data_IF_231426453586
#
_entry.id   IF_231426453586
#
_cell.length_a   1.000
_cell.length_b   1.000
_cell.length_c   1.000
_cell.angle_alpha   90.00
_cell.angle_beta   90.00
_cell.angle_gamma   90.00
#
_symmetry.space_group_name_H-M   'P 1'
#
loop_
_entity.id
_entity.type
_entity.pdbx_description
1 polymer ?
#
# COMPACT_ATOMS: atom_id res chain seq x y z
N UNK A 1 -10.49 18.20 12.60
CA UNK A 1 -9.42 16.88 13.46
C UNK A 1 -9.16 16.65 12.20
N UNK A 2 -7.58 16.34 11.55
CA UNK A 2 -7.13 15.59 9.83
C UNK A 2 -8.06 14.28 9.97
N UNK A 3 -8.37 14.17 8.97
CA UNK A 3 -9.20 12.87 8.04
C UNK A 3 -8.18 11.59 9.23
N UNK A 4 -8.77 10.71 9.45
CA UNK A 4 -7.77 9.45 9.56
C UNK A 4 -7.82 8.53 8.49
N UNK A 5 -6.54 8.29 8.27
CA UNK A 5 -6.15 7.71 6.92
C UNK A 5 -5.99 6.28 6.90
N UNK A 6 -6.38 5.25 6.16
CA UNK A 6 -6.24 3.90 6.32
C UNK A 6 -5.77 3.32 5.32
N UNK A 7 -4.71 2.62 4.27
CA UNK A 7 -4.68 2.06 3.21
C UNK A 7 -4.83 0.51 3.43
N UNK A 8 -5.49 -0.17 2.31
CA UNK A 8 -5.65 -1.58 2.33
C UNK A 8 -5.09 -2.03 1.48
N UNK A 9 -4.17 -3.16 1.78
CA UNK A 9 -3.43 -3.56 1.00
C UNK A 9 -3.74 -5.47 0.61
N UNK A 10 -3.33 -5.74 -0.43
CA UNK A 10 -3.27 -7.63 -0.77
C UNK A 10 -3.33 -7.67 -2.03
N UNK A 11 -3.43 -8.59 -2.36
CA UNK A 11 -3.45 -10.02 -3.51
C UNK A 11 -4.25 -9.09 -4.69
N UNK A 12 -4.44 -9.11 -6.04
CA UNK A 12 -5.71 -9.21 -6.34
C UNK A 12 -6.79 -10.30 -6.77
N UNK A 13 -7.91 -9.50 -6.62
CA UNK A 13 -8.89 -10.66 -6.88
C UNK A 13 -9.09 -11.13 -5.17
N UNK A 14 -8.71 -11.28 -4.57
CA UNK A 14 -8.51 -11.59 -2.91
C UNK A 14 -10.43 -11.22 -2.19
N UNK A 15 -10.20 -9.32 -2.76
CA UNK A 15 -11.32 -8.70 -2.03
C UNK A 15 -11.21 -7.68 -1.09
N UNK A 16 -10.30 -6.89 -1.95
CA UNK A 16 -10.32 -5.41 -1.06
C UNK A 16 -10.69 -4.70 -1.30
N UNK A 17 -11.28 -4.62 -2.60
CA UNK A 17 -12.37 -3.73 -3.10
C UNK A 17 -13.36 -4.18 -2.20
N UNK A 18 -13.56 -5.18 -1.90
CA UNK A 18 -15.26 -5.69 -1.21
C UNK A 18 -15.04 -5.27 0.08
N UNK A 19 -13.66 -5.75 0.62
CA UNK A 19 -13.16 -5.13 1.73
C UNK A 19 -13.87 -4.01 1.94
N UNK A 20 -13.02 -3.02 1.27
CA UNK A 20 -12.70 -1.08 1.68
C UNK A 20 -14.57 -0.94 1.18
N UNK A 21 -15.09 -1.58 0.31
CA UNK A 21 -16.54 -1.04 0.12
C UNK A 21 -17.34 -0.95 1.05
N UNK A 22 -17.34 -2.38 1.73
CA UNK A 22 -18.31 -2.95 2.65
C UNK A 22 -17.74 -2.12 3.90
N UNK A 23 -16.72 -1.20 4.11
CA UNK A 23 -16.19 -0.55 5.35
C UNK A 23 -16.60 0.58 5.39
N UNK A 24 -16.17 1.07 3.96
CA UNK A 24 -16.76 2.89 3.76
C UNK A 24 -18.48 2.63 3.71
N UNK A 25 -18.93 1.74 3.44
CA UNK A 25 -20.83 1.52 3.75
C UNK A 25 -21.02 1.37 4.98
N UNK A 26 -20.03 1.05 5.68
CA UNK A 26 -20.09 0.90 7.43
C UNK A 26 -20.19 1.90 8.29
N UNK A 27 -18.67 2.42 8.00
CA UNK A 27 -18.71 4.24 8.75
C UNK A 27 -19.77 5.16 8.09
N UNK A 28 -20.50 5.05 6.86
CA UNK A 28 -21.24 6.06 6.34
C UNK A 28 -22.71 5.51 6.82
N UNK A 29 -23.08 4.13 7.69
CA UNK A 29 -24.34 3.75 8.20
C UNK A 29 -23.76 4.21 9.83
N UNK A 30 -22.42 4.31 10.19
CA UNK A 30 -22.30 5.11 11.35
C UNK A 30 -21.85 5.88 11.77
N UNK A 31 -22.66 7.17 10.85
CA UNK A 31 -22.62 8.59 10.64
C UNK A 31 -21.47 9.26 10.46
N UNK A 32 -20.69 8.73 9.58
CA UNK A 32 -19.18 9.15 9.48
C UNK A 32 -19.05 9.42 7.96
N UNK A 33 -18.60 10.88 7.77
CA UNK A 33 -18.28 11.19 6.54
C UNK A 33 -17.10 10.37 5.74
N UNK A 34 -17.21 9.62 5.06
CA UNK A 34 -16.20 8.42 4.48
C UNK A 34 -15.77 8.71 2.82
N UNK A 35 -14.41 9.12 2.70
CA UNK A 35 -13.74 8.87 1.11
C UNK A 35 -13.36 7.66 0.64
N UNK A 36 -13.69 7.15 -0.05
CA UNK A 36 -13.40 5.73 -0.44
C UNK A 36 -12.28 6.48 -1.91
N UNK A 37 -11.24 6.03 -1.98
CA UNK A 37 -10.31 6.46 -2.82
C UNK A 37 -9.86 5.33 -3.50
N UNK A 38 -9.76 4.89 -4.66
CA UNK A 38 -9.47 3.62 -5.33
C UNK A 38 -8.06 4.04 -6.37
N UNK A 39 -7.08 3.50 -5.44
CA UNK A 39 -5.96 3.21 -5.97
C UNK A 39 -5.05 1.90 -7.05
N UNK A 40 -6.28 1.18 -8.20
CA UNK A 40 -6.07 0.08 -8.72
C UNK A 40 -5.82 1.26 -10.24
N UNK A 41 -4.79 0.75 -11.18
CA UNK A 41 -4.71 1.06 -12.05
C UNK A 41 -5.95 0.43 -13.37
N UNK A 42 -7.00 -0.41 -13.08
CA UNK A 42 -8.11 -0.57 -13.77
C UNK A 42 -9.32 0.26 -13.32
N UNK A 43 -8.90 0.59 -12.32
CA UNK A 43 -10.25 1.79 -12.39
C UNK A 43 -11.26 1.62 -11.79
N UNK A 44 -11.10 0.23 -11.01
CA UNK A 44 -12.71 -0.39 -10.66
C UNK A 44 -12.72 -0.81 -9.37
N UNK A 45 -11.88 0.15 -8.37
CA UNK A 45 -12.23 0.07 -6.59
C UNK A 45 -13.73 0.76 -6.34
N UNK A 46 -13.82 1.88 -6.93
CA UNK A 46 -15.14 2.35 -6.34
C UNK A 46 -16.37 2.13 -7.23
N UNK A 47 -16.51 1.08 -8.07
CA UNK A 47 -17.30 0.68 -9.02
C UNK A 47 -18.54 0.10 -8.35
N UNK A 48 -18.44 -0.86 -7.19
CA UNK A 48 -19.39 -1.64 -6.76
C UNK A 48 -19.95 -0.58 -5.79
N UNK A 49 -19.11 0.72 -4.79
CA UNK A 49 -19.44 1.74 -4.04
C UNK A 49 -20.31 2.48 -4.95
N UNK A 50 -20.53 2.65 -6.38
CA UNK A 50 -21.42 3.54 -7.13
C UNK A 50 -22.14 2.42 -8.18
N UNK A 51 -22.75 0.94 -7.69
CA UNK A 51 -23.77 0.44 -7.88
C UNK A 51 -23.28 0.47 -9.32
N UNK A 52 -22.32 0.07 -9.94
CA UNK A 52 -21.75 -0.48 -11.31
C UNK A 52 -21.39 0.51 -11.91
N UNK A 53 -21.16 1.58 -11.72
CA UNK A 53 -21.02 2.81 -12.34
C UNK A 53 -19.34 3.36 -12.35
N UNK A 54 -18.64 3.12 -13.39
CA UNK A 54 -17.51 3.45 -13.22
C UNK A 54 -17.03 5.38 -13.35
N UNK A 55 -15.95 5.54 -12.17
CA UNK A 55 -16.25 6.93 -11.61
C UNK A 55 -14.94 7.35 -13.42
N UNK A 56 -14.81 8.72 -13.75
CA UNK A 56 -14.01 9.53 -14.28
C UNK A 56 -12.46 9.23 -13.56
N UNK A 57 -11.28 9.05 -13.98
CA UNK A 57 -10.16 9.00 -12.94
C UNK A 57 -9.68 10.35 -13.31
N UNK A 58 -8.87 10.61 -11.71
CA UNK A 58 -8.36 11.68 -11.86
C UNK A 58 -7.18 12.07 -12.73
N UNK A 59 -6.33 11.05 -13.23
CA UNK A 59 -5.32 10.82 -13.99
C UNK A 59 -5.64 11.60 -15.68
N UNK A 60 -7.16 10.82 -16.16
CA UNK A 60 -7.57 11.61 -17.15
C UNK A 60 -8.04 12.87 -17.43
N UNK A 61 -8.96 13.51 -16.28
CA UNK A 61 -9.25 14.51 -15.66
C UNK A 61 -8.01 15.56 -15.92
N UNK A 62 -7.12 15.22 -15.51
CA UNK A 62 -5.69 16.36 -15.45
C UNK A 62 -5.44 16.50 -16.82
N UNK A 63 -5.40 15.14 -17.50
CA UNK A 63 -5.18 15.05 -18.81
C UNK A 63 -6.01 16.55 -19.55
N UNK A 64 -7.30 15.79 -19.62
CA UNK A 64 -8.32 16.66 -20.60
C UNK A 64 -8.00 18.56 -19.91
N UNK A 65 -7.85 18.29 -18.63
CA UNK A 65 -8.54 19.82 -18.37
C UNK A 65 -7.01 20.91 -18.60
N UNK A 66 -5.64 20.11 -18.85
CA UNK A 66 -4.67 20.33 -18.89
C UNK A 66 -4.33 20.87 -20.23
N UNK A 67 -5.04 19.63 -21.26
CA UNK A 67 -5.29 19.94 -22.78
C UNK A 67 -5.67 21.46 -23.19
N UNK A 68 -6.85 21.90 -22.25
CA UNK A 68 -7.51 22.86 -22.43
C UNK A 68 -7.36 24.02 -21.61
N UNK A 69 -6.01 24.38 -20.91
CA UNK A 69 -5.26 25.25 -20.12
C UNK A 69 -6.22 25.38 -19.17
N UNK A 70 -7.17 24.21 -18.51
CA UNK A 70 -8.46 24.61 -17.14
C UNK A 70 -7.57 24.28 -15.73
N UNK A 71 -8.11 24.66 -14.65
CA UNK A 71 -7.86 24.13 -13.56
C UNK A 71 -8.59 22.38 -13.61
N UNK A 72 -8.00 21.84 -12.78
CA UNK A 72 -9.13 20.85 -12.22
C UNK A 72 -9.66 21.31 -10.75
N UNK A 73 -10.89 21.20 -11.11
CA UNK A 73 -11.31 21.55 -9.01
C UNK A 73 -11.63 20.06 -8.61
N UNK A 74 -12.44 20.20 -7.20
CA UNK A 74 -12.66 18.86 -6.47
C UNK A 74 -14.29 18.49 -7.33
N UNK A 75 -14.69 19.24 -7.89
CA UNK A 75 -16.29 18.85 -8.33
C UNK A 75 -15.72 18.24 -9.52
N UNK A 76 -14.54 18.03 -10.47
CA UNK A 76 -14.15 17.18 -11.64
C UNK A 76 -14.04 15.81 -10.87
N UNK A 77 -13.59 15.50 -9.87
CA UNK A 77 -12.82 14.38 -9.73
C UNK A 77 -13.69 13.87 -7.81
N UNK A 78 -14.22 14.21 -7.63
CA UNK A 78 -15.29 13.82 -6.49
C UNK A 78 -16.48 13.64 -6.47
N UNK A 79 -16.73 12.70 -6.45
CA UNK A 79 -18.38 11.97 -6.49
C UNK A 79 -19.37 11.35 -5.42
N UNK A 80 -20.44 11.88 -4.98
CA UNK A 80 -20.76 11.48 -3.89
C UNK A 80 -22.23 10.25 -4.58
N UNK A 81 -23.06 9.41 -3.58
CA UNK A 81 -23.51 8.84 -3.45
C UNK A 81 -24.86 8.53 -1.98
N UNK A 82 -25.30 9.10 -2.49
CA UNK A 82 -26.52 8.57 -1.18
C UNK A 82 -26.98 7.69 -1.09
N UNK A 83 -26.96 7.23 -0.29
CA UNK A 83 -27.83 6.07 -0.18
C UNK A 83 -29.19 5.50 0.81
N UNK A 84 -29.92 5.26 0.37
CA UNK A 84 -31.54 4.88 1.34
C UNK A 84 -31.10 4.56 2.44
N UNK A 85 -31.28 5.18 4.11
CA UNK A 85 -31.22 4.58 4.92
C UNK A 85 -29.90 5.03 5.42
N UNK A 86 -29.46 5.19 4.55
CA UNK A 86 -27.44 6.07 5.33
C UNK A 86 -27.92 6.71 5.55
N UNK A 87 -27.36 7.76 7.22
CA UNK A 87 -27.16 9.07 7.37
C UNK A 87 -26.00 9.68 6.82
N UNK A 88 -25.27 9.63 6.23
CA UNK A 88 -24.26 9.82 5.58
C UNK A 88 -24.25 9.61 4.29
N UNK A 89 -23.89 10.39 3.10
CA UNK A 89 -23.42 10.16 1.73
C UNK A 89 -22.00 9.10 2.09
N UNK A 90 -21.51 8.12 1.00
CA UNK A 90 -20.37 8.19 0.80
C UNK A 90 -19.71 8.40 -0.35
N UNK A 91 -18.54 9.32 -0.04
CA UNK A 91 -17.57 9.91 -1.63
C UNK A 91 -16.67 8.79 -2.42
N UNK A 92 -16.14 8.74 -3.65
CA UNK A 92 -15.66 8.16 -3.87
C UNK A 92 -14.31 9.44 -5.34
N UNK A 93 -13.35 8.31 -4.99
CA UNK A 93 -12.24 8.97 -5.80
C UNK A 93 -11.27 7.90 -6.55
N UNK A 94 -11.32 7.69 -8.14
CA UNK A 94 -10.42 7.13 -8.81
C UNK A 94 -9.27 7.55 -9.56
N UNK A 95 -8.02 7.25 -8.62
CA UNK A 95 -6.75 8.31 -9.24
C UNK A 95 -6.67 8.06 -10.17
N UNK A 96 -6.78 6.54 -10.98
CA UNK A 96 -6.58 5.92 -12.36
C UNK A 96 -4.64 5.63 -12.28
N UNK A 97 -4.14 5.50 -13.59
CA UNK A 97 -3.30 5.01 -14.50
C UNK A 97 -3.15 5.45 -15.86
N UNK A 98 -1.69 5.62 -16.26
CA UNK A 98 -1.38 5.46 -17.13
C UNK A 98 -2.50 4.97 -18.49
N UNK A 99 -3.28 5.24 -19.91
CA UNK A 99 -3.77 4.39 -20.33
C UNK A 99 -2.47 2.73 -20.64
N UNK A 100 -3.37 1.74 -21.33
CA UNK A 100 -2.85 0.30 -21.57
C UNK A 100 -2.02 0.38 -22.53
N UNK A 101 -0.68 -0.36 -21.73
CA UNK A 101 0.40 -0.26 -22.88
C UNK A 101 1.40 1.32 -23.11
N UNK A 102 0.71 1.62 -22.36
CA UNK A 102 1.87 3.39 -22.65
C UNK A 102 2.07 3.81 -20.71
N UNK A 103 3.53 3.35 -20.30
CA UNK A 103 3.97 4.21 -18.76
C UNK A 103 3.79 3.20 -17.93
N UNK A 104 4.08 3.13 -17.03
CA UNK A 104 4.19 2.78 -15.56
C UNK A 104 2.84 2.99 -14.53
N UNK A 105 1.98 1.79 -13.99
CA UNK A 105 0.96 2.35 -13.78
C UNK A 105 1.23 2.70 -12.14
N UNK A 106 2.40 3.22 -11.68
CA UNK A 106 2.67 3.32 -10.04
C UNK A 106 3.11 5.26 -10.22
N UNK A 107 3.81 5.42 -11.69
CA UNK A 107 3.97 7.10 -12.26
C UNK A 107 1.97 7.90 -12.13
N UNK A 108 1.39 6.85 -12.68
CA UNK A 108 0.07 7.52 -12.50
C UNK A 108 -0.66 7.98 -11.17
N UNK A 109 -0.69 6.71 -10.35
CA UNK A 109 -0.96 7.11 -8.88
C UNK A 109 0.05 7.87 -8.29
N UNK A 110 1.12 8.55 -8.12
CA UNK A 110 2.52 9.44 -7.78
C UNK A 110 1.42 10.86 -8.35
N UNK A 111 1.27 10.37 -9.76
CA UNK A 111 0.57 12.02 -10.05
C UNK A 111 -1.12 12.23 -9.71
N UNK A 112 -1.64 11.29 -9.72
CA UNK A 112 -2.89 11.47 -9.38
C UNK A 112 -2.68 12.29 -7.54
N UNK A 113 -2.01 11.27 -7.15
CA UNK A 113 -1.82 11.79 -5.24
C UNK A 113 -1.31 13.64 -5.61
N UNK A 114 -0.09 13.69 -6.52
CA UNK A 114 0.28 14.89 -6.32
C UNK A 114 -0.84 15.92 -6.67
N UNK A 115 -2.03 15.87 -7.80
CA UNK A 115 -3.51 16.59 -7.66
C UNK A 115 -4.02 16.44 -6.26
N UNK A 116 -4.18 15.61 -5.57
CA UNK A 116 -5.18 15.58 -4.45
C UNK A 116 -4.49 16.72 -3.54
N UNK A 117 -3.32 16.48 -3.23
CA UNK A 117 -2.46 17.15 -2.42
C UNK A 117 -3.13 18.63 -2.23
N UNK A 118 -2.31 19.13 -3.92
CA UNK A 118 -2.70 20.27 -4.50
C UNK A 118 -3.94 20.83 -4.07
N UNK A 119 -4.66 19.68 -4.26
CA UNK A 119 -6.59 20.23 -3.73
C UNK A 119 -6.59 19.94 -2.19
N UNK A 120 -5.43 19.87 -1.27
CA UNK A 120 -5.80 19.60 0.00
C UNK A 120 -6.49 18.71 0.47
N UNK A 121 -6.80 17.43 0.19
CA UNK A 121 -7.53 16.27 0.38
C UNK A 121 -7.58 15.96 1.65
N UNK A 122 -6.41 15.90 2.89
CA UNK A 122 -5.91 15.56 4.08
C UNK A 122 -6.57 16.75 4.48
N UNK A 123 -6.83 17.89 4.14
CA UNK A 123 -7.61 18.78 5.16
C UNK A 123 -9.30 19.38 4.87
N UNK A 124 -10.08 18.17 3.87
CA UNK A 124 -11.32 18.31 3.94
C UNK A 124 -12.05 17.82 4.71
N UNK A 125 -13.11 18.14 5.17
CA UNK A 125 -14.03 17.98 6.87
C UNK A 125 -14.85 16.23 6.02
N UNK A 126 -13.88 15.89 6.25
CA UNK A 126 -14.14 14.19 6.13
C UNK A 126 -13.34 13.44 7.48
N UNK A 127 -14.02 12.55 7.90
CA UNK A 127 -13.76 11.90 8.77
C UNK A 127 -12.70 10.28 8.64
N UNK A 128 -12.92 9.79 8.07
CA UNK A 128 -11.79 9.15 7.13
C UNK A 128 -11.77 8.41 5.51
N UNK A 129 -10.27 8.48 5.37
CA UNK A 129 -10.12 8.35 4.08
C UNK A 129 -9.61 6.92 3.62
N UNK A 130 -10.16 6.02 3.40
CA UNK A 130 -10.31 4.85 2.98
C UNK A 130 -9.28 4.70 1.37
N UNK A 131 -8.34 4.28 1.49
CA UNK A 131 -7.52 3.39 -0.29
C UNK A 131 -7.67 2.37 -0.15
N UNK A 132 -7.97 1.68 -1.30
CA UNK A 132 -7.74 0.44 -1.85
C UNK A 132 -6.54 -0.09 -2.75
N UNK A 133 -5.41 -0.47 -2.41
CA UNK A 133 -4.17 -0.50 -2.97
C UNK A 133 -4.29 -1.73 -3.70
N UNK A 134 -3.56 -2.31 -4.88
CA UNK A 134 -2.69 -2.93 -5.25
C UNK A 134 -1.76 -4.31 -4.35
N UNK A 135 -1.88 -4.95 -4.14
CA UNK A 135 -0.85 -5.63 -3.66
C UNK A 135 0.56 -5.66 -4.18
N UNK A 136 0.83 -5.13 -5.64
CA UNK A 136 2.34 -4.92 -6.13
C UNK A 136 2.98 -3.73 -5.35
N UNK A 137 3.64 -3.93 -4.32
CA UNK A 137 4.32 -2.71 -3.85
C UNK A 137 5.96 -3.17 -3.58
N UNK A 138 5.89 -3.79 -4.90
CA UNK A 138 7.23 -3.71 -5.71
C UNK A 138 7.91 -2.92 -6.68
N UNK A 139 6.33 -2.12 -7.14
CA UNK A 139 6.72 -0.18 -8.17
C UNK A 139 6.50 0.44 -6.94
N UNK A 140 7.28 1.52 -7.27
CA UNK A 140 7.63 2.36 -6.21
C UNK A 140 6.00 3.85 -6.22
N UNK A 141 5.80 3.34 -7.18
CA UNK A 141 4.47 4.22 -7.29
C UNK A 141 3.16 3.74 -6.20
N UNK A 142 3.03 2.25 -5.95
CA UNK A 142 2.15 2.00 -4.82
C UNK A 142 2.52 1.74 -3.78
N UNK A 143 3.90 1.77 -3.23
CA UNK A 143 4.88 2.02 -2.21
C UNK A 143 4.44 3.85 -2.21
N UNK A 144 3.99 4.74 -2.57
CA UNK A 144 3.87 6.09 -2.54
C UNK A 144 3.26 6.96 -0.99
N UNK A 145 2.23 5.54 -0.97
CA UNK A 145 1.57 5.94 0.95
C UNK A 145 2.24 5.51 1.95
N UNK A 146 3.20 4.78 1.92
CA UNK A 146 3.73 4.65 3.06
C UNK A 146 4.91 5.36 3.12
N UNK A 147 5.77 5.68 1.75
CA UNK A 147 7.03 6.28 1.74
C UNK A 147 6.86 7.93 1.84
N UNK A 148 5.55 8.26 1.29
CA UNK A 148 5.41 9.50 1.98
C UNK A 148 4.29 9.87 2.92
N UNK A 149 3.99 8.36 3.79
CA UNK A 149 3.09 8.99 4.96
C UNK A 149 1.86 9.53 4.45
N UNK A 150 1.17 9.27 3.47
CA UNK A 150 -0.37 9.56 2.79
C UNK A 150 -1.50 9.18 3.90
N UNK A 151 -0.82 7.56 3.86
CA UNK A 151 -1.80 6.48 4.65
C UNK A 151 -1.17 7.18 6.16
N UNK A 152 -1.84 7.04 7.33
CA UNK A 152 -1.17 6.85 8.88
C UNK A 152 -1.27 5.06 9.28
N UNK A 153 -2.02 4.55 8.69
CA UNK A 153 -2.27 3.16 9.50
C UNK A 153 -2.07 2.32 7.91
N UNK A 154 -1.97 0.58 7.71
CA UNK A 154 -2.26 -0.17 7.03
C UNK A 154 -3.39 -1.12 7.66
N UNK A 155 -4.08 -1.66 6.73
CA UNK A 155 -4.87 -3.26 6.69
C UNK A 155 -4.42 -3.89 5.54
N UNK A 156 -3.88 -5.06 5.72
CA UNK A 156 -3.77 -6.33 5.44
C UNK A 156 -5.15 -6.97 4.77
N UNK A 157 -5.33 -7.28 3.53
CA UNK A 157 -6.74 -8.75 3.07
C UNK A 157 -5.24 -9.71 2.54
N UNK A 158 -6.27 -11.47 2.98
CA UNK A 158 -5.46 -11.99 2.28
C UNK A 158 -6.46 -13.08 2.62
N UNK A 159 -6.60 -14.33 1.97
CA UNK A 159 -7.39 -15.60 2.49
C UNK A 159 -5.97 -16.21 3.04
N UNK A 160 -6.40 -17.52 2.97
CA UNK A 160 -5.58 -18.77 2.87
C UNK A 160 -4.85 -19.33 1.53
N UNK A 161 -4.83 -19.14 0.40
CA UNK A 161 -3.43 -18.87 -0.55
C UNK A 161 -2.28 -18.69 -0.60
N UNK A 162 -1.29 -19.74 -0.57
CA UNK A 162 -0.12 -19.23 -0.55
C UNK A 162 0.67 -18.25 -1.16
N UNK A 163 -0.21 -17.66 -2.39
CA UNK A 163 0.23 -16.60 -2.81
C UNK A 163 -0.26 -15.31 -2.00
N UNK A 164 -1.39 -15.62 -1.68
CA UNK A 164 -2.02 -13.71 -1.25
C UNK A 164 -1.36 -13.81 0.30
N UNK A 165 -0.85 -15.27 1.02
CA UNK A 165 -0.18 -14.70 2.21
C UNK A 165 1.59 -14.07 1.63
N UNK A 166 2.00 -14.52 0.50
CA UNK A 166 3.11 -14.53 0.08
C UNK A 166 3.19 -12.75 -0.08
N UNK A 167 1.94 -12.31 -0.89
CA UNK A 167 1.91 -10.98 -0.92
C UNK A 167 1.59 -9.86 0.32
N UNK A 168 1.25 -10.39 1.61
CA UNK A 168 0.96 -10.07 2.68
C UNK A 168 2.07 -9.67 3.29
N UNK A 169 2.86 -10.94 3.22
CA UNK A 169 4.32 -10.57 3.88
C UNK A 169 4.90 -9.72 2.89
N UNK A 170 5.16 -9.58 2.36
CA UNK A 170 5.70 -8.77 0.76
C UNK A 170 5.40 -7.61 1.04
N UNK A 171 4.31 -7.11 1.61
CA UNK A 171 3.77 -5.87 2.33
C UNK A 171 4.00 -5.39 3.37
N UNK A 172 4.08 -6.28 4.24
CA UNK A 172 4.73 -6.31 5.49
C UNK A 172 6.17 -5.71 5.52
N UNK A 173 6.71 -6.33 4.83
CA UNK A 173 8.39 -6.09 5.09
C UNK A 173 8.93 -4.58 4.33
N UNK A 174 7.69 -4.10 3.44
CA UNK A 174 7.89 -3.27 2.90
C UNK A 174 7.26 -1.79 3.70
N UNK A 175 6.86 -2.20 4.42
CA UNK A 175 6.31 -1.23 5.47
C UNK A 175 6.99 -1.10 6.54
N UNK A 176 7.57 -2.09 7.31
CA UNK A 176 8.99 -2.10 8.03
C UNK A 176 10.50 -1.30 7.63
N UNK A 177 10.66 -1.77 6.03
CA UNK A 177 11.45 -0.75 5.42
C UNK A 177 11.50 0.70 5.36
N UNK A 178 9.73 1.35 4.87
CA UNK A 178 9.63 2.38 4.76
C UNK A 178 9.63 3.15 6.17
N UNK A 179 9.56 1.97 7.20
CA UNK A 179 9.51 3.36 8.58
C UNK A 179 10.94 2.95 9.22
N UNK A 180 11.80 2.29 8.80
CA UNK A 180 13.49 2.30 8.55
C UNK A 180 13.73 3.46 7.99
N UNK A 181 13.09 4.15 7.24
CA UNK A 181 13.45 5.16 6.48
C UNK A 181 12.90 6.37 6.53
N UNK A 182 12.11 6.24 7.49
CA UNK A 182 10.90 7.65 7.74
C UNK A 182 9.79 7.24 7.85
N UNK A 183 9.11 6.42 7.28
CA UNK A 183 7.83 6.61 6.95
C UNK A 183 6.99 5.90 7.96
N UNK A 184 5.76 6.69 8.41
CA UNK A 184 5.35 6.71 9.70
C UNK A 184 3.45 5.25 9.72
N UNK A 185 3.48 5.27 8.48
CA UNK A 185 2.22 4.50 8.26
C UNK A 185 2.30 3.03 9.59
N UNK A 186 1.24 3.04 10.24
CA UNK A 186 1.66 1.91 11.12
C UNK A 186 0.51 0.79 10.95
N UNK A 187 0.66 -0.77 11.04
CA UNK A 187 0.36 -1.72 9.97
C UNK A 187 -1.38 -2.31 11.62
N UNK A 188 -2.12 -2.06 11.25
CA UNK A 188 -3.14 -2.50 12.21
C UNK A 188 -3.71 -3.88 12.15
N UNK A 189 -3.40 -4.52 11.33
CA UNK A 189 -3.66 -6.06 11.12
C UNK A 189 -3.67 -6.62 10.04
N UNK A 190 -4.23 -7.87 10.29
CA UNK A 190 -5.02 -8.79 8.89
C UNK A 190 -6.32 -9.01 8.71
N UNK A 191 -7.12 -8.79 7.85
CA UNK A 191 -8.37 -9.04 7.52
C UNK A 191 -8.11 -10.54 6.41
N UNK A 192 -8.56 -11.43 7.21
CA UNK A 192 -8.41 -12.71 6.26
C UNK A 192 -10.05 -13.19 5.49
N UNK A 193 -10.40 -12.63 4.26
CA UNK A 193 -11.19 -12.77 3.50
C UNK A 193 -11.62 -14.11 2.37
N UNK A 194 -12.73 -14.73 2.33
CA UNK A 194 -13.03 -15.86 2.25
C UNK A 194 -12.30 -17.16 2.89
N UNK A 195 -12.53 -16.69 4.29
CA UNK A 195 -11.81 -17.73 5.32
C UNK A 195 -12.25 -19.48 5.15
N UNK A 196 -11.46 -19.94 4.52
CA UNK A 196 -11.98 -21.52 4.15
C UNK A 196 -12.04 -22.68 5.88
N UNK A 197 -11.38 -22.03 6.33
CA UNK A 197 -11.50 -22.35 8.48
C UNK A 197 -10.04 -23.14 7.99
N UNK A 198 -8.81 -23.51 7.18
CA UNK A 198 -7.79 -24.04 7.06
C UNK A 198 -6.79 -23.60 8.24
N UNK A 199 -6.96 -22.30 8.38
CA UNK A 199 -6.18 -21.96 9.32
C UNK A 199 -4.57 -21.16 9.53
N UNK A 200 -4.37 -21.35 7.96
CA UNK A 200 -2.98 -20.76 7.24
C UNK A 200 -3.20 -19.92 7.69
N UNK A 201 -3.63 -18.43 7.50
CA UNK A 201 -3.70 -17.08 7.17
C UNK A 201 -3.23 -16.90 8.92
N UNK A 202 -4.16 -17.57 9.58
CA UNK A 202 -3.67 -17.21 10.88
C UNK A 202 -1.96 -17.81 11.49
N UNK A 203 -1.36 -18.69 11.46
CA UNK A 203 -0.36 -19.35 11.61
C UNK A 203 0.57 -18.48 11.13
N UNK A 204 0.14 -17.86 9.77
CA UNK A 204 1.26 -16.80 8.68
C UNK A 204 1.09 -15.51 10.11
N UNK A 205 -0.33 -14.73 10.19
CA UNK A 205 -0.41 -14.02 11.19
C UNK A 205 0.27 -13.87 12.82
N UNK A 206 0.10 -15.32 13.26
CA UNK A 206 0.48 -15.28 14.31
C UNK A 206 2.79 -15.59 14.41
N UNK A 207 3.15 -16.03 13.33
CA UNK A 207 4.66 -16.20 12.80
C UNK A 207 5.19 -14.71 12.89
N UNK A 208 4.16 -13.94 12.18
CA UNK A 208 4.88 -12.62 12.02
C UNK A 208 4.42 -11.34 12.84
N UNK A 209 3.36 -11.84 13.74
CA UNK A 209 3.17 -10.70 14.99
C UNK A 209 2.26 -9.99 14.69
N UNK A 210 1.34 -10.26 13.71
CA UNK A 210 0.37 -9.51 13.12
C UNK A 210 -1.22 -10.09 13.76
N UNK A 211 -1.94 -9.35 14.05
CA UNK A 211 -3.37 -9.05 14.73
C UNK A 211 -4.17 -9.62 13.70
N UNK A 212 -5.07 -10.57 13.90
CA UNK A 212 -6.30 -10.31 12.93
C UNK A 212 -7.15 -9.87 13.40
N UNK A 213 -7.45 -9.19 12.43
CA UNK A 213 -8.79 -7.92 12.74
C UNK A 213 -10.06 -8.48 12.21
N UNK A 214 -10.59 -9.12 11.66
CA UNK A 214 -11.91 -9.85 10.98
C UNK A 214 -11.18 -11.12 9.96
N UNK A 215 -12.32 -12.33 9.91
CA UNK A 215 -12.50 -12.86 9.05
C UNK A 215 -13.55 -12.98 8.73
N UNK A 216 -14.07 -13.19 7.31
CA UNK A 216 -14.90 -12.94 6.41
C UNK A 216 -14.59 -14.73 5.87
N UNK A 217 -15.69 -15.52 6.19
CA UNK A 217 -16.06 -16.62 5.93
C UNK A 217 -16.52 -16.29 4.12
N UNK A 218 -16.41 -17.55 3.19
CA UNK A 218 -16.45 -17.84 2.13
C UNK A 218 -18.05 -17.75 2.18
N UNK A 219 -19.14 -16.80 1.19
CA UNK A 219 -20.18 -16.86 1.39
C UNK A 219 -20.76 -16.61 0.40
N UNK A 220 -21.17 -17.05 -0.42
CA UNK A 220 -22.38 -16.87 -1.37
C UNK A 220 -23.42 -16.04 -1.84
N UNK A 221 -24.11 -15.96 -0.93
CA UNK A 221 -24.76 -14.34 -1.04
C UNK A 221 -23.62 -13.55 -0.91
N UNK A 222 -22.67 -13.28 -0.33
CA UNK A 222 -21.91 -12.12 0.08
C UNK A 222 -21.70 -11.70 -1.55
N UNK A 223 -20.76 -12.87 -1.90
CA UNK A 223 -20.39 -12.75 -3.35
C UNK A 223 -21.87 -11.93 -4.41
N UNK A 224 -22.53 -12.85 -4.30
CA UNK A 224 -23.84 -12.20 -5.03
C UNK A 224 -24.11 -10.77 -4.86
N UNK A 225 -23.91 -10.38 -3.93
CA UNK A 225 -24.11 -8.97 -3.21
C UNK A 225 -23.70 -8.05 -4.15
N UNK A 226 -21.74 -8.31 -3.66
CA UNK A 226 -20.76 -7.91 -4.38
C UNK A 226 -20.87 -7.86 -6.21
N UNK A 227 -21.11 -9.06 -6.86
CA UNK A 227 -21.33 -9.11 -8.39
C UNK A 227 -22.23 -8.46 -8.66
N UNK A 228 -23.61 -7.76 -7.92
CA UNK A 228 -24.66 -7.30 -8.25
C UNK A 228 -24.61 -5.67 -7.58
N UNK A 229 -22.89 -5.45 -7.63
CA UNK A 229 -22.52 -4.01 -7.20
C UNK A 229 -23.73 -3.41 -5.76
N UNK A 230 -24.12 -4.62 -4.88
CA UNK A 230 -24.92 -4.02 -3.89
C UNK A 230 -23.90 -4.29 -2.40
N UNK A 231 -24.52 -3.99 -1.42
CA UNK A 231 -23.10 -3.88 0.01
C UNK A 231 -23.45 -5.08 0.67
N UNK A 232 -22.83 -6.20 0.72
CA UNK A 232 -22.57 -7.26 1.41
C UNK A 232 -23.15 -7.22 2.93
N UNK A 233 -22.91 -6.14 3.57
CA UNK A 233 -23.51 -5.37 4.96
C UNK A 233 -24.81 -5.76 5.02
N UNK A 234 -25.75 -5.74 3.95
CA UNK A 234 -26.70 -6.03 4.24
C UNK A 234 -27.10 -7.45 5.04
N UNK A 235 -26.52 -8.25 4.73
CA UNK A 235 -26.30 -9.26 5.37
C UNK A 235 -25.94 -9.59 7.14
N UNK A 236 -26.82 -9.95 7.73
CA UNK A 236 -26.72 -9.65 9.21
C UNK A 236 -25.16 -10.00 9.08
N UNK A 237 -24.98 -10.99 8.99
CA UNK A 237 -23.68 -11.76 9.50
C UNK A 237 -22.26 -11.20 9.55
N UNK A 238 -22.52 -10.50 7.95
CA UNK A 238 -21.77 -9.59 7.51
C UNK A 238 -21.50 -8.25 8.10
N UNK A 239 -22.65 -7.91 8.23
CA UNK A 239 -22.93 -6.68 8.72
C UNK A 239 -22.52 -6.89 10.14
N UNK A 240 -22.14 -7.42 10.86
CA UNK A 240 -21.86 -7.64 12.36
C UNK A 240 -20.45 -7.40 12.56
N UNK A 241 -19.51 -8.51 11.56
CA UNK A 241 -18.22 -8.14 11.63
C UNK A 241 -17.55 -6.90 11.25
N UNK A 242 -18.16 -6.17 9.90
CA UNK A 242 -18.13 -5.39 9.56
C UNK A 242 -18.14 -3.85 10.38
N UNK A 243 -19.41 -3.80 11.11
CA UNK A 243 -19.30 -2.85 12.68
C UNK A 243 -18.52 -2.82 13.44
N UNK A 244 -17.86 -4.68 13.85
CA UNK A 244 -17.12 -4.18 15.17
C UNK A 244 -16.01 -4.26 14.32
N UNK A 245 -15.30 -4.45 13.53
CA UNK A 245 -14.22 -3.74 13.05
C UNK A 245 -14.24 -2.04 13.16
N UNK A 246 -15.37 -1.23 12.20
CA UNK A 246 -15.27 -0.16 12.32
C UNK A 246 -15.12 0.59 13.62
N UNK A 247 -16.34 0.00 14.66
CA UNK A 247 -16.19 0.93 15.82
C UNK A 247 -14.82 0.53 16.30
N UNK A 248 -14.02 -0.53 16.33
CA UNK A 248 -13.26 -0.53 17.06
C UNK A 248 -11.96 0.39 16.28
N UNK A 249 -12.17 0.41 14.96
CA UNK A 249 -11.34 1.82 14.11
C UNK A 249 -11.39 3.01 15.15
N UNK A 250 -12.97 3.45 14.83
CA UNK A 250 -13.32 4.75 14.99
C UNK A 250 -13.24 5.43 16.99
N UNK A 251 -12.76 4.13 17.89
CA UNK A 251 -12.80 3.99 19.29
C UNK A 251 -11.32 4.02 19.12
N UNK A 252 -10.75 3.42 18.39
CA UNK A 252 -8.87 3.62 18.77
C UNK A 252 -8.57 2.68 19.70
N UNK A 253 -9.21 1.86 19.45
CA UNK A 253 -8.90 -0.02 19.94
C UNK A 253 -8.02 -1.16 19.29
N UNK A 254 -7.81 -0.38 18.34
CA UNK A 254 -7.18 -1.45 17.58
C UNK A 254 -5.03 -1.10 18.17
N UNK A 255 -4.80 -1.94 18.61
CA UNK A 255 -3.18 -1.40 18.79
C UNK A 255 -2.18 -1.77 17.55
N UNK A 256 -1.53 -0.85 16.76
CA UNK A 256 -0.96 -1.72 15.86
C UNK A 256 0.23 -2.58 16.25
N UNK A 257 0.31 -2.96 15.08
CA UNK A 257 1.31 -4.71 15.06
C UNK A 257 2.45 -3.94 15.15
N UNK A 258 3.64 -4.42 15.97
CA UNK A 258 5.06 -4.56 15.98
C UNK A 258 5.33 -5.60 14.96
N UNK A 259 4.81 -5.66 13.84
CA UNK A 259 5.18 -6.90 12.64
C UNK A 259 6.49 -7.07 11.93
N UNK A 260 7.05 -8.25 11.66
CA UNK A 260 7.78 -8.09 11.31
C UNK A 260 7.74 -9.16 9.95
N UNK A 261 7.78 -9.12 8.55
CA UNK A 261 7.54 -9.91 7.36
C UNK A 261 8.47 -11.56 7.28
N UNK A 262 8.06 -12.07 7.58
CA UNK A 262 8.68 -13.96 7.47
C UNK A 262 9.89 -13.33 6.05
N UNK A 263 11.02 -14.18 6.42
CA UNK A 263 11.95 -14.63 5.01
C UNK A 263 11.76 -15.25 4.47
N UNK A 264 12.32 -15.50 3.69
CA UNK A 264 11.91 -16.25 2.52
C UNK A 264 11.50 -18.13 2.97
N UNK A 265 12.66 -18.43 4.07
CA UNK A 265 12.54 -19.83 4.58
C UNK A 265 11.24 -20.46 5.81
N UNK A 266 11.23 -19.12 6.35
CA UNK A 266 10.26 -18.96 7.34
C UNK A 266 9.14 -19.08 6.81
N UNK A 267 8.96 -18.47 5.49
CA UNK A 267 7.59 -18.31 4.72
C UNK A 267 7.25 -19.67 3.92
N UNK A 268 8.48 -20.39 3.63
CA UNK A 268 7.59 -21.91 3.40
C UNK A 268 7.80 -22.59 3.97
N UNK A 269 8.63 -22.96 5.31
CA UNK A 269 7.89 -23.62 6.55
C UNK A 269 6.50 -23.30 7.16
N UNK A 270 5.47 -22.63 6.29
CA UNK A 270 4.49 -22.57 7.07
C UNK A 270 3.64 -23.66 6.31
N UNK A 271 3.92 -23.61 5.17
CA UNK A 271 3.23 -24.57 3.95
C UNK A 271 3.42 -26.35 3.64
N UNK A 272 5.03 -26.56 4.48
CA UNK A 272 5.47 -27.89 4.56
C UNK A 272 6.57 -27.87 4.60
N UNK A 273 7.42 -29.24 4.51
CA UNK A 273 8.74 -29.61 4.24
C UNK A 273 9.70 -28.91 3.37
N UNK A 274 10.60 -28.56 3.62
CA UNK A 274 11.25 -27.85 2.45
C UNK A 274 11.92 -29.24 1.99
N UNK A 275 12.23 -29.56 0.62
CA UNK A 275 13.02 -30.65 -0.10
C UNK A 275 14.31 -30.12 0.42
N UNK A 276 14.89 -31.34 0.57
CA UNK A 276 16.46 -31.30 0.65
C UNK A 276 16.99 -30.86 -0.67
N UNK A 277 16.66 -31.69 -2.10
CA UNK A 277 16.93 -31.23 -3.24
C UNK A 277 17.30 -30.03 -3.77
N UNK A 278 18.49 -29.60 -3.90
CA UNK A 278 18.70 -27.84 -4.45
C UNK A 278 18.82 -28.58 -6.03
N UNK A 279 18.22 -27.32 -6.21
CA UNK A 279 18.16 -27.24 -8.25
C UNK A 279 19.63 -27.22 -8.15
N UNK A 280 19.69 -28.37 -9.69
CA UNK A 280 21.05 -28.23 -10.47
C UNK A 280 21.09 -26.89 -11.33
N UNK A 281 21.84 -26.19 -11.47
CA UNK A 281 22.14 -25.63 -12.22
C UNK A 281 21.76 -26.58 -13.91
N UNK A 282 20.94 -25.74 -15.22
CA UNK A 282 21.30 -26.69 -16.39
C UNK A 282 22.46 -25.56 -17.27
N UNK A 283 23.24 -26.73 -18.00
CA UNK A 283 24.12 -26.72 -18.11
C UNK A 283 23.82 -26.26 -19.95
N UNK A 284 24.42 -25.19 -20.76
CA UNK A 284 24.04 -25.25 -22.53
C UNK A 284 23.77 -26.02 -22.89
N UNK A 285 24.58 -27.18 -22.52
CA UNK A 285 24.58 -28.18 -23.46
C UNK A 285 23.25 -29.08 -23.50
N UNK A 286 22.63 -29.40 -22.45
CA UNK A 286 21.27 -29.90 -21.87
C UNK A 286 20.31 -29.14 -22.63
N UNK A 287 20.81 -27.73 -22.73
CA UNK A 287 19.32 -27.11 -22.55
C UNK A 287 19.40 -26.73 -24.57
N UNK A 288 20.32 -26.44 -25.17
CA UNK A 288 20.68 -26.57 -26.27
C UNK A 288 21.63 -27.87 -27.54
N UNK A 289 21.70 -29.04 -27.06
CA UNK A 289 22.40 -29.78 -27.60
C UNK A 289 24.05 -29.79 -27.90
N UNK A 290 24.80 -30.43 -27.96
CA UNK A 290 26.20 -30.01 -28.31
C UNK A 290 26.11 -30.21 -29.99
N UNK A 291 26.08 -28.44 -30.22
CA UNK A 291 26.57 -27.97 -31.86
C UNK A 291 28.10 -27.95 -31.50
N UNK A 292 28.36 -28.61 -32.20
CA UNK A 292 30.07 -28.51 -32.76
C UNK A 292 30.21 -27.25 -33.37
N UNK A 293 30.98 -26.46 -32.44
CA UNK A 293 31.94 -24.86 -32.87
C UNK A 293 31.15 -24.06 -32.60
N UNK A 294 30.60 -23.91 -32.22
CA UNK A 294 30.08 -21.85 -31.10
C UNK A 294 30.74 -22.31 -30.39
N UNK A 295 31.68 -21.11 -30.12
CA UNK A 295 32.13 -21.10 -28.82
C UNK A 295 31.72 -19.36 -28.63
N UNK A 296 30.87 -19.41 -28.48
CA UNK A 296 29.78 -18.14 -27.71
C UNK A 296 29.62 -18.55 -26.19
N UNK A 297 30.26 -17.36 -25.65
CA UNK A 297 30.86 -17.25 -24.57
C UNK A 297 29.42 -17.43 -23.87
N UNK A 298 30.07 -18.46 -23.02
CA UNK A 298 28.77 -18.96 -21.91
C UNK A 298 28.34 -17.37 -20.69
N UNK A 299 29.08 -16.45 -20.30
CA UNK A 299 29.25 -15.62 -19.61
C UNK A 299 28.69 -14.71 -20.15
N UNK A 300 27.40 -13.61 -19.90
CA UNK A 300 27.13 -12.94 -20.05
C UNK A 300 27.97 -11.80 -19.11
N UNK A 301 29.51 -11.26 -19.92
CA UNK A 301 30.20 -10.07 -18.73
C UNK A 301 29.22 -9.24 -17.77
N UNK A 302 29.69 -9.75 -16.78
CA UNK A 302 28.65 -8.43 -15.87
C UNK A 302 29.16 -6.88 -16.24
N UNK A 303 28.42 -6.44 -16.68
CA UNK A 303 28.46 -4.72 -16.62
C UNK A 303 27.20 -4.95 -15.73
N UNK A 304 27.11 -4.75 -14.23
CA UNK A 304 26.73 -4.84 -13.58
C UNK A 304 25.98 -3.20 -13.76
N UNK A 305 24.57 -3.57 -14.45
CA UNK A 305 23.96 -2.09 -14.09
C UNK A 305 22.73 -2.12 -13.47
N UNK A 306 23.02 -3.01 -12.38
CA UNK A 306 21.81 -2.91 -11.49
C UNK A 306 22.39 -2.46 -10.43
N UNK A 307 22.42 -1.12 -10.48
CA UNK A 307 22.44 -0.43 -8.92
C UNK A 307 21.69 -1.23 -7.80
N UNK A 308 22.81 -1.98 -7.17
CA UNK A 308 21.73 -2.27 -5.58
C UNK A 308 20.95 -0.97 -5.25
N UNK A 309 19.95 -1.06 -4.53
CA UNK A 309 18.87 -0.18 -3.59
C UNK A 309 20.16 0.91 -3.18
N UNK A 310 21.05 0.26 -2.42
CA UNK A 310 22.57 0.59 -1.21
C UNK A 310 23.25 1.96 -2.20
N UNK A 311 23.37 1.12 -3.41
CA UNK A 311 23.84 2.21 -4.33
C UNK A 311 23.54 3.68 -4.86
N UNK A 312 21.88 3.30 -4.90
CA UNK A 312 21.34 4.32 -5.39
C UNK A 312 20.88 5.11 -4.46
N UNK A 313 20.48 4.50 -2.90
CA UNK A 313 20.23 5.40 -1.71
C UNK A 313 21.42 6.03 -1.55
N UNK A 314 22.68 5.83 -1.67
CA UNK A 314 24.23 6.03 -0.90
C UNK A 314 24.49 7.47 -2.22
N UNK A 315 24.06 7.46 -3.47
CA UNK A 315 24.10 8.47 -4.45
C UNK A 315 22.74 9.45 -4.19
N UNK A 316 21.65 9.08 -3.89
CA UNK A 316 20.68 10.14 -3.37
C UNK A 316 21.26 11.08 -1.91
N UNK A 317 21.71 10.12 -0.91
CA UNK A 317 22.64 11.10 0.17
C UNK A 317 23.23 11.68 0.07
N UNK A 318 24.18 11.78 -1.30
CA UNK A 318 25.38 12.31 -1.95
C UNK A 318 24.31 13.59 -2.51
N UNK A 319 22.94 13.86 -2.74
CA UNK A 319 22.22 15.29 -3.03
C UNK A 319 21.80 15.82 -2.35
N UNK A 320 22.12 15.57 -1.41
CA UNK A 320 21.16 16.54 0.62
C UNK A 320 22.62 17.01 0.28
N UNK A 321 21.80 18.40 1.30
CA UNK A 321 22.28 19.82 1.69
C UNK A 321 23.56 19.06 3.06
N UNK A 322 24.68 19.35 3.09
CA UNK A 322 25.98 19.04 4.13
C UNK A 322 25.53 19.11 4.70
N UNK A 323 24.80 19.61 5.98
CA UNK A 323 24.08 19.90 6.98
C UNK A 323 22.67 18.44 7.18
N UNK A 324 21.77 17.94 6.44
CA UNK A 324 21.42 17.10 6.14
C UNK A 324 21.67 15.51 5.97
N UNK A 325 23.44 15.59 4.85
CA UNK A 325 24.09 14.27 5.05
C UNK A 325 24.79 14.13 6.54
N UNK A 326 24.97 15.38 7.27
CA UNK A 326 25.24 15.11 8.91
C UNK A 326 24.55 14.41 9.61
N UNK A 327 23.74 15.00 9.87
CA UNK A 327 22.43 14.68 10.65
C UNK A 327 22.02 13.45 10.79
N UNK A 328 21.97 13.31 9.18
CA UNK A 328 21.11 12.28 8.72
C UNK A 328 22.60 10.47 9.17
N UNK A 329 23.64 11.08 8.24
CA UNK A 329 24.22 9.73 8.65
C UNK A 329 24.92 9.79 10.36
N UNK A 330 24.99 10.58 11.29
CA UNK A 330 25.23 10.43 12.66
C UNK A 330 23.64 9.89 13.19
N UNK A 331 22.64 10.22 12.67
CA UNK A 331 20.97 9.68 13.46
C UNK A 331 21.12 8.30 12.81
N UNK A 332 20.85 8.23 11.12
CA UNK A 332 20.62 6.53 10.54
C UNK A 332 21.81 6.00 10.20
N UNK A 333 22.79 6.41 10.32
CA UNK A 333 23.99 5.16 9.79
C UNK A 333 24.82 4.88 10.84
N UNK A 334 25.23 6.00 11.95
CA UNK A 334 25.80 5.48 13.81
C UNK A 334 25.30 5.19 14.19
N UNK A 335 23.59 5.37 14.02
CA UNK A 335 22.41 4.66 15.57
C UNK A 335 22.58 5.77 16.51
N UNK A 336 23.00 7.41 16.80
CA UNK A 336 23.25 8.27 17.48
C UNK A 336 21.79 8.62 18.10
N UNK A 337 21.47 8.46 18.85
CA UNK A 337 20.84 9.78 19.79
C UNK A 337 20.35 10.93 19.28
N UNK A 338 19.46 11.78 19.26
CA UNK A 338 19.11 13.16 18.63
C UNK A 338 19.38 14.36 19.64
N UNK A 339 19.63 13.44 20.91
CA UNK A 339 20.57 14.58 21.85
C UNK A 339 22.07 14.54 21.89
N UNK A 340 22.85 13.60 21.50
CA UNK A 340 24.14 13.56 21.10
C UNK A 340 24.64 13.98 20.04
N UNK A 341 23.52 13.86 18.95
CA UNK A 341 23.81 14.52 17.69
C UNK A 341 23.79 16.12 18.08
N UNK A 342 22.66 16.71 18.50
CA UNK A 342 22.45 18.22 18.93
C UNK A 342 24.00 18.25 19.65
N UNK A 343 24.28 17.85 20.60
CA UNK A 343 25.74 18.10 20.82
C UNK A 343 26.89 18.24 20.49
N UNK A 344 26.66 17.37 19.48
CA UNK A 344 27.87 17.18 18.73
C UNK A 344 28.06 18.27 17.34
N UNK A 345 26.90 19.03 17.10
CA UNK A 345 26.61 19.42 15.42
C UNK A 345 26.37 20.90 16.29
N UNK A 346 26.57 21.23 17.77
CA UNK A 346 26.26 22.52 18.40
C UNK A 346 24.85 23.13 17.58
N UNK A 347 23.74 22.37 17.65
CA UNK A 347 22.53 22.34 17.34
C UNK A 347 21.64 22.53 18.21
N UNK A 348 20.60 22.56 18.33
CA UNK A 348 19.41 22.39 19.04
C UNK A 348 18.47 21.41 18.78
N UNK A 349 17.74 20.43 19.63
CA UNK A 349 17.41 19.61 19.18
C UNK A 349 16.26 19.73 18.62
N UNK A 350 15.31 20.90 18.27
CA UNK A 350 14.45 20.63 17.49
C UNK A 350 15.12 21.27 16.29
N UNK A 351 16.11 21.62 16.01
CA UNK A 351 17.21 22.14 14.57
C UNK A 351 16.76 20.59 13.96
N UNK A 352 18.11 19.63 14.83
CA UNK A 352 18.50 18.32 14.60
C UNK A 352 17.30 17.91 14.05
N UNK A 353 16.04 17.46 14.63
CA UNK A 353 14.85 16.84 14.07
C UNK A 353 14.53 17.91 13.20
N UNK A 354 13.98 18.72 12.98
CA UNK A 354 13.94 19.57 11.37
C UNK A 354 14.91 18.95 10.39
N UNK A 355 16.14 19.06 10.52
CA UNK A 355 17.49 18.54 9.40
C UNK A 355 16.78 17.19 9.01
N UNK A 356 16.50 16.01 10.04
CA UNK A 356 17.06 14.97 9.69
C UNK A 356 15.60 15.01 9.10
N UNK A 357 13.79 15.08 9.62
CA UNK A 357 12.83 15.10 8.66
C UNK A 357 13.21 15.41 7.32
N UNK A 358 13.06 16.61 7.13
CA UNK A 358 13.66 17.51 5.64
C UNK A 358 14.67 16.67 4.68
N UNK A 359 15.47 16.25 5.68
CA UNK A 359 16.56 15.09 4.93
C UNK A 359 15.79 13.72 4.28
N UNK A 360 15.15 13.36 5.44
CA UNK A 360 14.23 11.52 4.82
C UNK A 360 13.17 12.18 3.78
N UNK A 361 12.40 13.60 3.45
CA UNK A 361 11.50 13.99 2.52
C UNK A 361 12.31 13.75 1.49
N UNK A 362 13.28 14.57 1.41
CA UNK A 362 14.26 14.51 0.13
C UNK A 362 14.57 13.28 -0.44
N UNK A 363 15.12 12.08 0.71
CA UNK A 363 15.77 11.07 -0.24
C UNK A 363 14.78 10.08 -0.59
N UNK A 364 13.61 10.66 -0.05
CA UNK A 364 12.23 9.60 -0.69
C UNK A 364 11.94 10.45 -2.06
N UNK A 365 12.07 11.71 -2.26
CA UNK A 365 11.58 12.35 -3.39
C UNK A 365 12.91 11.76 -4.42
N UNK A 366 13.87 11.81 -3.74
CA UNK A 366 14.80 11.44 -5.00
C UNK A 366 15.44 9.71 -5.19
N UNK A 367 14.82 8.66 -4.10
CA UNK A 367 15.08 7.60 -4.71
C UNK A 367 14.05 7.40 -5.57
N UNK A 368 12.89 7.80 -5.38
CA UNK A 368 11.54 7.15 -6.27
C UNK A 368 10.61 7.89 -7.24
N UNK A 369 11.64 9.08 -7.14
CA UNK A 369 11.18 10.43 -8.61
C UNK A 369 12.60 10.57 -9.46
N UNK A 370 13.54 10.44 -8.98
CA UNK A 370 14.93 9.99 -9.86
C UNK A 370 15.06 8.66 -10.21
#
# INVERSE_FOLDING_TARGET
MAARTIAIYGKGGIGKSFTTTNLSATFALMNKRVLQLGCDPKHDSTTSLFGGIPLPTVTDVFAEKNALNQPVSISDIVFRRDIAGFPQPIYGIELGGPQVGRGCGGRGIISGFDVLEKLGIFNWDIDIILMDFLGDVVCGGFATPLARSLSEEVILVTNNDRQSIFTANNICQANNYFRTIGGQSRLLGLIINRDDGSGVAERYAEAAGITVLMKVPYDADARDKDDSFDFAIRLPEIREKFQKLAQDIVEDRITPCEAVGLDFMGFVRLFGEVSDDAPQPATADELFGRKQGDSGSETIAQKSTLDSDDQKMNRCIEKLTAEQQEVYRMVEQEKKAISEVAELTHREKSAVRELLSSARKELTRLFFEG
#
